data_IF_350572317410
#
_entry.id   IF_350572317410
#
_cell.length_a   1.000
_cell.length_b   1.000
_cell.length_c   1.000
_cell.angle_alpha   90.00
_cell.angle_beta   90.00
_cell.angle_gamma   90.00
#
_symmetry.space_group_name_H-M   'P 1'
#
loop_
_entity.id
_entity.type
_entity.pdbx_description
1 polymer ?
#
# COMPACT_ATOMS: atom_id res chain seq x y z
N UNK A 1 -11.08 -8.51 13.51
CA UNK A 1 -10.95 -6.98 12.70
C UNK A 1 -12.59 -6.71 12.81
N UNK A 2 -12.99 -5.48 13.85
CA UNK A 2 -14.17 -5.64 13.57
C UNK A 2 -14.92 -4.30 12.53
N UNK A 3 -15.90 -5.24 11.96
CA UNK A 3 -16.08 -5.27 10.64
C UNK A 3 -18.07 -4.83 10.78
N UNK A 4 -18.11 -3.48 10.32
CA UNK A 4 -19.28 -3.06 9.93
C UNK A 4 -20.41 -4.24 8.82
N UNK A 5 -20.76 -5.37 8.75
CA UNK A 5 -21.84 -5.33 8.25
C UNK A 5 -22.89 -5.03 6.96
N UNK A 6 -23.30 -3.82 7.51
CA UNK A 6 -24.12 -3.52 6.44
C UNK A 6 -22.89 -2.39 5.41
N UNK A 7 -22.34 -1.66 5.97
CA UNK A 7 -20.76 -1.33 5.03
C UNK A 7 -20.15 -2.43 4.04
N UNK A 8 -19.85 -3.37 4.71
CA UNK A 8 -19.49 -4.19 4.03
C UNK A 8 -20.09 -5.04 2.26
N UNK A 9 -21.37 -5.48 2.91
CA UNK A 9 -22.79 -5.29 1.79
C UNK A 9 -22.34 -4.23 0.45
N UNK A 10 -21.82 -2.78 1.24
CA UNK A 10 -22.36 -1.74 -0.28
C UNK A 10 -20.88 -1.96 -0.65
N UNK A 11 -19.48 -2.09 0.01
CA UNK A 11 -18.21 -2.42 -0.40
C UNK A 11 -18.26 -3.27 -1.48
N UNK A 12 -19.03 -4.62 -1.32
CA UNK A 12 -19.08 -5.77 -2.29
C UNK A 12 -19.79 -5.65 -3.42
N UNK A 13 -21.06 -4.71 -3.15
CA UNK A 13 -21.50 -4.42 -4.85
C UNK A 13 -20.60 -3.33 -5.40
N UNK A 14 -20.03 -2.31 -4.55
CA UNK A 14 -19.13 -1.39 -5.40
C UNK A 14 -18.17 -2.26 -6.09
N UNK A 15 -17.20 -2.98 -4.99
CA UNK A 15 -16.43 -3.77 -6.27
C UNK A 15 -16.43 -4.59 -7.27
N UNK A 16 -17.84 -4.93 -7.27
CA UNK A 16 -18.38 -5.83 -8.27
C UNK A 16 -18.63 -4.68 -9.80
N UNK A 17 -19.51 -3.92 -9.23
CA UNK A 17 -19.95 -3.03 -10.66
C UNK A 17 -18.58 -2.06 -10.89
N UNK A 18 -17.59 -1.94 -10.01
CA UNK A 18 -16.51 -1.75 -10.61
C UNK A 18 -15.76 -2.36 -11.56
N UNK A 19 -15.90 -3.76 -11.12
CA UNK A 19 -15.09 -4.86 -11.68
C UNK A 19 -15.81 -5.23 -13.41
N UNK A 20 -17.08 -5.09 -13.20
CA UNK A 20 -17.72 -4.68 -14.58
C UNK A 20 -17.98 -3.67 -15.82
N UNK A 21 -17.39 -2.49 -14.60
CA UNK A 21 -16.93 -1.47 -15.93
C UNK A 21 -15.55 -1.38 -16.13
N UNK A 22 -14.35 -1.89 -15.25
CA UNK A 22 -13.22 -2.84 -15.98
C UNK A 22 -13.19 -3.79 -17.17
N UNK A 23 -14.24 -4.49 -17.10
CA UNK A 23 -14.32 -5.89 -17.99
C UNK A 23 -14.82 -4.78 -19.38
N UNK A 24 -15.78 -4.47 -19.25
CA UNK A 24 -16.21 -3.57 -20.06
C UNK A 24 -15.81 -2.76 -20.92
N UNK A 25 -15.01 -1.76 -20.32
CA UNK A 25 -13.77 -1.23 -20.85
C UNK A 25 -12.69 -2.02 -21.58
N UNK A 26 -12.34 -2.93 -21.04
CA UNK A 26 -11.41 -4.24 -21.75
C UNK A 26 -12.15 -5.14 -22.56
N UNK A 27 -13.19 -5.23 -23.10
CA UNK A 27 -14.21 -6.48 -24.05
C UNK A 27 -14.25 -5.25 -25.33
N UNK A 28 -14.51 -4.04 -24.68
CA UNK A 28 -14.84 -2.98 -25.83
C UNK A 28 -13.56 -1.77 -26.40
N UNK A 29 -12.44 -2.38 -26.19
CA UNK A 29 -11.21 -2.07 -26.58
C UNK A 29 -10.75 -0.20 -26.17
N UNK A 30 -11.66 0.08 -24.93
CA UNK A 30 -11.25 1.33 -25.10
C UNK A 30 -9.89 1.45 -23.80
N UNK A 31 -9.40 0.07 -22.92
CA UNK A 31 -8.99 0.10 -22.35
C UNK A 31 -7.58 0.39 -23.11
N UNK A 32 -7.39 -0.74 -24.24
CA UNK A 32 -6.01 -0.66 -24.35
C UNK A 32 -5.81 0.64 -25.20
N UNK A 33 -6.62 1.40 -26.22
CA UNK A 33 -6.55 2.50 -26.77
C UNK A 33 -6.25 3.82 -25.98
N UNK A 34 -6.97 3.71 -24.63
CA UNK A 34 -6.64 4.70 -23.63
C UNK A 34 -5.06 4.57 -23.15
N UNK A 35 -4.90 3.59 -23.04
CA UNK A 35 -3.53 2.88 -22.38
C UNK A 35 -2.54 3.94 -23.40
N UNK A 36 -2.57 3.49 -24.93
CA UNK A 36 -1.88 3.91 -25.96
C UNK A 36 -1.56 5.34 -25.73
N UNK A 37 -2.44 6.33 -25.24
CA UNK A 37 -2.38 7.27 -25.64
C UNK A 37 -1.51 8.11 -24.41
N UNK A 38 -0.60 6.75 -23.51
CA UNK A 38 0.36 7.43 -22.98
C UNK A 38 1.67 6.93 -23.36
N UNK A 39 1.95 5.80 -24.68
CA UNK A 39 3.16 5.46 -25.37
C UNK A 39 3.66 7.04 -26.18
N UNK A 40 4.86 6.82 -25.77
CA UNK A 40 5.29 8.15 -26.32
C UNK A 40 5.54 8.09 -28.16
N UNK A 41 5.18 7.06 -28.87
CA UNK A 41 4.39 6.60 -30.14
C UNK A 41 3.03 6.38 -30.14
N UNK A 42 2.53 6.37 -29.31
CA UNK A 42 1.06 6.01 -29.36
C UNK A 42 0.71 4.06 -29.89
N UNK A 43 1.78 3.48 -29.32
CA UNK A 43 1.81 2.10 -30.36
C UNK A 43 0.65 1.63 -29.40
N UNK A 44 -0.22 0.50 -30.48
CA UNK A 44 -0.82 -0.42 -29.68
C UNK A 44 -0.44 -1.26 -28.96
N UNK A 45 -1.55 -1.82 -27.94
CA UNK A 45 -1.20 -2.62 -26.87
C UNK A 45 -2.29 -3.63 -27.16
N UNK A 46 -2.13 -4.73 -26.46
CA UNK A 46 -3.31 -5.81 -26.01
C UNK A 46 -2.80 -6.02 -24.41
N UNK A 47 -3.79 -7.00 -23.84
CA UNK A 47 -3.86 -7.41 -22.16
C UNK A 47 -2.41 -8.61 -22.50
N UNK A 48 -1.80 -8.95 -22.00
CA UNK A 48 -0.56 -10.40 -21.62
C UNK A 48 -1.48 -11.08 -20.89
N UNK A 49 -1.98 -12.51 -20.76
CA UNK A 49 -2.81 -13.10 -19.53
C UNK A 49 -3.92 -12.52 -19.14
N UNK A 50 -3.93 -12.42 -17.61
CA UNK A 50 -5.70 -12.08 -16.81
C UNK A 50 -5.25 -11.17 -15.84
N UNK A 51 -5.99 -10.54 -15.09
CA UNK A 51 -6.21 -9.50 -14.45
C UNK A 51 -5.23 -9.73 -13.45
N UNK A 52 -4.18 -8.95 -12.74
CA UNK A 52 -3.56 -9.46 -11.17
C UNK A 52 -4.41 -8.33 -10.50
N UNK A 53 -4.81 -9.21 -9.29
CA UNK A 53 -5.30 -8.58 -7.67
C UNK A 53 -4.93 -8.83 -6.59
N UNK A 54 -4.82 -7.98 -6.03
CA UNK A 54 -4.68 -7.42 -4.57
C UNK A 54 -5.52 -7.56 -3.76
N UNK A 55 -5.27 -7.44 -2.60
CA UNK A 55 -6.64 -6.63 -1.69
C UNK A 55 -7.05 -5.42 -2.05
N UNK A 56 -6.17 -4.61 -2.41
CA UNK A 56 -6.32 -3.45 -2.65
C UNK A 56 -6.28 -2.36 -3.96
N UNK A 57 -5.74 -3.35 -5.19
CA UNK A 57 -5.62 -2.89 -6.62
C UNK A 57 -6.31 -4.01 -7.32
N UNK A 58 -6.23 -3.58 -8.65
CA UNK A 58 -6.55 -4.62 -9.65
C UNK A 58 -5.28 -4.34 -10.80
N UNK A 59 -4.28 -4.78 -11.49
CA UNK A 59 -3.29 -4.96 -12.17
C UNK A 59 -3.47 -5.44 -13.60
N UNK A 60 -3.17 -5.10 -14.47
CA UNK A 60 -3.19 -5.63 -16.36
C UNK A 60 -2.02 -4.89 -16.60
N UNK A 61 -1.55 -6.36 -17.15
CA UNK A 61 -0.34 -6.11 -17.96
C UNK A 61 -0.40 -6.01 -19.18
N UNK A 62 -0.22 -4.72 -20.38
CA UNK A 62 -0.16 -4.32 -21.08
C UNK A 62 1.23 -4.64 -22.10
N UNK A 63 1.05 -4.83 -23.36
CA UNK A 63 2.17 -5.28 -24.27
C UNK A 63 1.93 -4.94 -25.37
N UNK A 64 2.97 -3.86 -25.63
CA UNK A 64 2.96 -2.80 -26.82
C UNK A 64 3.09 -3.63 -27.96
N UNK A 65 3.43 -3.02 -29.12
CA UNK A 65 3.75 -3.73 -30.54
C UNK A 65 5.49 -3.82 -30.34
N UNK A 66 5.94 -2.87 -29.68
CA UNK A 66 7.81 -2.76 -29.42
C UNK A 66 7.93 -4.26 -28.15
N UNK A 67 6.81 -5.16 -28.24
CA UNK A 67 7.60 -5.64 -26.70
C UNK A 67 7.82 -4.83 -25.71
N UNK A 68 7.90 -3.81 -25.14
CA UNK A 68 7.52 -2.99 -24.18
C UNK A 68 5.93 -3.37 -23.13
N UNK A 69 6.61 -3.77 -22.09
CA UNK A 69 5.62 -4.56 -21.03
C UNK A 69 5.37 -3.38 -19.78
N UNK A 70 3.83 -2.56 -19.94
CA UNK A 70 3.75 -1.69 -18.57
C UNK A 70 2.23 -2.49 -17.72
N UNK A 71 2.60 -2.19 -16.54
CA UNK A 71 1.33 -2.44 -15.48
C UNK A 71 0.60 -1.47 -15.50
N UNK A 72 -0.91 -1.65 -15.98
CA UNK A 72 -1.66 -0.64 -15.34
C UNK A 72 -2.07 -0.91 -14.16
N UNK A 73 -2.19 -0.29 -13.14
CA UNK A 73 -3.06 -0.81 -12.03
C UNK A 73 -4.32 0.97 -11.48
N UNK A 74 -5.07 0.38 -10.83
CA UNK A 74 -6.01 1.41 -10.25
C UNK A 74 -6.28 0.48 -8.68
N UNK A 75 -6.58 1.42 -7.95
CA UNK A 75 -6.87 0.82 -6.56
C UNK A 75 -8.63 0.13 -6.79
N UNK A 76 -8.61 -0.69 -6.06
CA UNK A 76 -9.75 -1.12 -5.98
C UNK A 76 -11.24 -0.49 -5.19
N UNK A 77 -12.35 -0.59 -5.89
CA UNK A 77 -13.35 0.02 -5.27
C UNK A 77 -14.11 -0.60 -3.95
N UNK A 78 -14.67 -0.40 -3.04
CA UNK A 78 -15.34 -1.00 -2.04
C UNK A 78 -14.11 -1.48 -1.02
N UNK A 79 -13.08 -1.57 -1.54
CA UNK A 79 -11.82 -2.25 -0.55
C UNK A 79 -10.88 -0.72 -0.36
N UNK A 80 -11.05 0.37 -0.93
CA UNK A 80 -10.46 1.78 -0.53
C UNK A 80 -11.35 3.17 -0.77
N UNK A 81 -11.31 3.23 0.36
CA UNK A 81 -12.56 4.42 0.68
C UNK A 81 -11.84 5.55 -0.56
N UNK A 82 -13.03 6.05 -1.14
CA UNK A 82 -13.48 6.88 -2.54
C UNK A 82 -12.46 8.32 -2.29
N UNK A 83 -12.66 9.04 -1.33
CA UNK A 83 -11.99 9.92 -1.17
C UNK A 83 -10.87 10.29 -0.62
N UNK A 84 -10.13 8.92 -0.73
CA UNK A 84 -8.79 8.60 -0.15
C UNK A 84 -8.08 8.02 -1.57
N UNK A 85 -8.34 7.42 -2.27
CA UNK A 85 -8.33 6.91 -3.51
C UNK A 85 -7.32 7.46 -4.30
N UNK A 86 -7.39 8.70 -4.36
CA UNK A 86 -6.48 9.80 -5.26
C UNK A 86 -5.21 9.62 -4.52
N UNK A 87 -5.35 10.17 -3.08
CA UNK A 87 -4.25 10.34 -1.81
C UNK A 87 -3.13 9.03 -1.81
N UNK A 88 -4.08 7.92 -2.10
CA UNK A 88 -3.12 6.99 -2.14
C UNK A 88 -2.30 6.45 -3.13
N UNK A 89 -2.64 6.81 -4.22
CA UNK A 89 -2.35 6.59 -5.81
C UNK A 89 -1.09 7.58 -5.75
N UNK A 90 -0.94 8.19 -5.23
CA UNK A 90 0.05 9.80 -5.61
C UNK A 90 1.11 9.43 -3.96
N UNK A 91 1.00 8.84 -3.02
CA UNK A 91 1.49 8.31 -2.25
C UNK A 91 2.31 6.94 -2.64
N UNK A 92 1.99 6.04 -3.22
CA UNK A 92 2.57 5.15 -3.92
C UNK A 92 3.81 5.56 -5.04
N UNK A 93 3.11 6.55 -5.85
CA UNK A 93 3.70 7.17 -6.97
C UNK A 93 5.31 8.15 -6.44
N UNK A 94 4.92 8.64 -5.26
CA UNK A 94 6.02 9.34 -4.37
C UNK A 94 6.98 8.53 -3.49
N UNK A 95 6.39 7.34 -3.30
CA UNK A 95 7.62 6.45 -2.68
C UNK A 95 8.14 5.80 -3.52
N UNK A 96 7.89 5.17 -4.64
CA UNK A 96 8.54 5.04 -6.09
C UNK A 96 9.57 6.12 -6.25
N UNK A 97 8.85 7.20 -6.71
CA UNK A 97 10.07 8.14 -7.06
C UNK A 97 11.24 8.39 -6.03
N UNK A 98 10.91 8.50 -4.66
CA UNK A 98 12.20 8.81 -3.43
C UNK A 98 12.91 7.15 -3.64
N UNK A 99 12.28 6.26 -3.50
CA UNK A 99 13.43 5.40 -3.50
C UNK A 99 14.56 4.79 -5.08
N UNK A 100 13.67 4.85 -6.16
CA UNK A 100 14.46 5.26 -6.95
C UNK A 100 15.64 6.00 -6.78
N UNK A 101 15.42 7.38 -6.37
CA UNK A 101 15.93 9.11 -6.66
C UNK A 101 17.11 8.57 -5.58
N UNK A 102 16.88 7.65 -4.67
CA UNK A 102 17.78 8.02 -3.20
C UNK A 102 18.49 6.78 -3.05
N UNK A 103 18.10 5.43 -3.32
CA UNK A 103 18.64 4.38 -3.49
C UNK A 103 19.18 3.47 -4.27
N UNK A 104 19.58 1.82 -4.19
CA UNK A 104 19.52 0.83 -5.17
C UNK A 104 18.57 -0.16 -5.58
N UNK A 105 17.46 0.33 -4.45
CA UNK A 105 16.58 -0.95 -4.70
C UNK A 105 15.54 -0.78 -5.95
N UNK A 106 15.65 -1.85 -6.66
CA UNK A 106 15.15 -1.80 -7.95
C UNK A 106 13.14 -2.17 -7.68
N UNK A 107 13.01 -0.35 -8.04
CA UNK A 107 11.22 -0.25 -8.59
C UNK A 107 11.03 -0.11 -9.69
N UNK A 108 10.05 -0.20 -9.84
CA UNK A 108 9.00 -0.23 -11.39
C UNK A 108 8.95 1.54 -11.93
N UNK A 109 9.52 1.93 -12.92
CA UNK A 109 9.10 3.30 -13.46
C UNK A 109 7.76 3.69 -13.65
N UNK A 110 7.56 5.10 -13.08
CA UNK A 110 6.12 5.15 -13.34
C UNK A 110 6.02 5.59 -14.49
N UNK A 111 5.19 5.54 -15.50
CA UNK A 111 4.92 6.05 -16.82
C UNK A 111 4.06 7.30 -17.08
N UNK A 112 2.90 6.87 -16.43
CA UNK A 112 2.00 8.06 -16.50
C UNK A 112 1.24 7.45 -15.00
N UNK A 113 1.04 8.70 -14.57
CA UNK A 113 -0.24 8.38 -13.17
C UNK A 113 -1.47 9.67 -13.19
N UNK A 114 -2.40 8.93 -12.23
CA UNK A 114 -3.33 10.86 -11.95
C UNK A 114 -4.36 10.30 -11.54
N UNK A 115 -5.17 11.18 -10.75
CA UNK A 115 -6.44 11.16 -10.00
C UNK A 115 -7.16 10.90 -10.67
N UNK A 116 -8.67 10.58 -10.30
CA UNK A 116 -9.64 10.02 -11.12
C UNK A 116 -10.51 10.43 -11.82
N UNK A 117 -10.02 12.20 -11.50
CA UNK A 117 -11.24 12.96 -12.95
C UNK A 117 -10.43 13.56 -13.77
N UNK A 118 -9.06 13.04 -13.97
CA UNK A 118 -8.23 12.79 -15.26
C UNK A 118 -8.41 11.49 -15.96
N UNK A 119 -8.95 10.41 -15.79
CA UNK A 119 -9.45 9.05 -16.03
C UNK A 119 -10.36 8.90 -17.09
N UNK A 120 -10.37 9.09 -18.39
CA UNK A 120 -11.74 8.88 -19.17
C UNK A 120 -12.56 8.06 -19.21
N UNK A 121 -11.85 6.63 -18.55
CA UNK A 121 -12.69 5.69 -18.45
C UNK A 121 -13.53 5.63 -17.33
N UNK A 122 -13.34 6.38 -16.31
CA UNK A 122 -14.25 6.37 -15.15
C UNK A 122 -13.87 5.22 -14.33
N UNK A 123 -12.45 4.86 -14.50
CA UNK A 123 -12.25 3.70 -13.36
C UNK A 123 -11.55 4.03 -12.18
N UNK A 124 -11.58 5.35 -11.91
CA UNK A 124 -10.56 5.86 -10.70
C UNK A 124 -8.97 6.05 -10.91
N UNK A 125 -8.61 6.49 -10.35
CA UNK A 125 -7.13 7.12 -10.23
C UNK A 125 -6.25 5.81 -10.39
N UNK A 126 -5.03 6.13 -11.36
CA UNK A 126 -4.43 4.97 -12.03
C UNK A 126 -3.00 5.29 -11.94
N UNK A 127 -2.58 4.09 -11.83
CA UNK A 127 -0.37 4.23 -12.01
C UNK A 127 -0.53 3.32 -13.26
N UNK A 128 0.54 3.86 -14.36
CA UNK A 128 1.28 3.02 -15.52
C UNK A 128 2.48 3.23 -15.09
N UNK A 129 3.26 1.70 -15.13
CA UNK A 129 4.67 1.82 -14.46
C UNK A 129 4.93 0.51 -15.29
N UNK A 130 6.42 0.43 -15.74
CA UNK A 130 7.03 -1.00 -16.06
C UNK A 130 6.39 -2.21 -15.51
N UNK A 131 6.31 -2.84 -16.00
CA UNK A 131 6.17 -4.54 -15.80
C UNK A 131 7.23 -4.97 -15.30
N UNK A 132 7.58 -5.18 -14.09
CA UNK A 132 8.55 -6.19 -13.85
C UNK A 132 8.76 -7.49 -13.98
N UNK A 133 9.77 -8.02 -15.21
CA UNK A 133 9.52 -9.66 -15.26
C UNK A 133 10.14 -10.21 -14.23
N UNK A 134 9.50 -11.52 -14.16
CA UNK A 134 9.96 -12.59 -13.10
C UNK A 134 8.92 -13.03 -12.17
N UNK A 135 9.46 -13.52 -10.96
CA UNK A 135 8.25 -14.48 -10.06
C UNK A 135 8.11 -13.83 -8.64
N UNK A 136 6.85 -13.48 -8.41
CA UNK A 136 6.23 -13.17 -7.37
C UNK A 136 6.84 -14.33 -6.16
N UNK A 137 7.86 -13.63 -5.34
CA UNK A 137 8.17 -14.28 -4.06
C UNK A 137 7.20 -14.95 -3.01
N UNK A 138 6.57 -14.09 -2.35
CA UNK A 138 5.38 -14.81 -2.38
C UNK A 138 4.94 -16.41 -2.90
N UNK A 139 4.50 -16.20 -4.33
CA UNK A 139 4.20 -17.32 -4.88
C UNK A 139 5.15 -18.57 -4.97
N UNK A 140 6.42 -18.42 -4.49
CA UNK A 140 7.15 -19.18 -4.45
C UNK A 140 7.62 -19.82 -3.10
N UNK A 141 7.38 -19.04 -1.61
CA UNK A 141 7.14 -19.14 -0.80
C UNK A 141 5.56 -20.22 0.15
N UNK A 142 5.08 -19.74 -1.03
CA UNK A 142 3.64 -20.99 -0.81
C UNK A 142 4.03 -22.08 -1.25
N UNK A 143 3.28 -23.41 -0.82
CA UNK A 143 3.45 -24.67 -0.74
C UNK A 143 2.84 -25.02 -2.42
N UNK A 144 2.90 -25.93 -3.61
CA UNK A 144 2.85 -25.61 -4.39
C UNK A 144 1.37 -26.73 -4.15
N UNK A 145 -0.12 -26.38 -4.93
CA UNK A 145 -1.11 -27.01 -4.45
C UNK A 145 -1.80 -26.81 -3.63
N UNK A 146 -1.31 -25.92 -3.15
CA UNK A 146 -2.15 -25.68 -1.31
C UNK A 146 -3.93 -25.23 -1.66
N UNK A 147 -4.42 -26.18 -1.04
CA UNK A 147 -6.28 -26.15 -1.90
C UNK A 147 -6.30 -24.61 -1.08
N UNK A 148 -5.44 -24.34 0.10
CA UNK A 148 -5.64 -22.77 0.41
C UNK A 148 -4.72 -21.96 0.01
N UNK A 149 -4.40 -20.71 -0.05
CA UNK A 149 -3.20 -19.67 -0.13
C UNK A 149 -2.63 -19.72 1.43
N UNK A 150 -1.93 -19.79 1.71
CA UNK A 150 -1.08 -19.83 3.47
C UNK A 150 -0.34 -18.79 3.02
N UNK A 151 0.20 -17.95 4.01
CA UNK A 151 0.81 -16.91 4.65
C UNK A 151 2.92 -17.71 5.19
N UNK A 152 2.40 -19.06 5.47
CA UNK A 152 3.40 -19.69 6.28
C UNK A 152 4.45 -20.05 4.69
N UNK A 153 5.66 -20.00 5.35
CA UNK A 153 6.67 -20.68 3.96
C UNK A 153 6.83 -21.74 4.20
N UNK A 154 6.79 -22.80 2.90
CA UNK A 154 6.84 -23.99 2.89
C UNK A 154 8.23 -24.58 3.08
N UNK A 155 7.91 -25.84 3.81
CA UNK A 155 9.04 -26.41 5.22
C UNK A 155 9.98 -27.36 3.88
N UNK A 156 10.01 -27.28 3.00
CA UNK A 156 11.02 -27.74 1.88
C UNK A 156 11.94 -26.33 1.00
N UNK A 157 11.93 -25.46 1.38
CA UNK A 157 12.89 -24.46 1.33
C UNK A 157 14.29 -24.40 1.62
N UNK A 158 15.23 -24.23 0.98
CA UNK A 158 16.61 -24.42 1.50
C UNK A 158 16.77 -23.37 2.97
N UNK A 159 17.60 -23.51 3.45
CA UNK A 159 18.21 -22.08 4.34
C UNK A 159 18.86 -21.55 3.84
N UNK A 160 19.67 -22.34 2.34
CA UNK A 160 20.45 -21.49 2.22
C UNK A 160 19.34 -20.34 1.07
N UNK A 161 18.47 -20.74 0.16
CA UNK A 161 17.67 -19.69 -0.53
C UNK A 161 16.60 -18.74 0.58
N UNK A 162 16.91 -19.02 1.88
CA UNK A 162 15.87 -18.24 2.84
C UNK A 162 17.45 -17.15 2.63
N UNK A 163 18.18 -17.34 3.25
CA UNK A 163 19.67 -16.67 3.69
C UNK A 163 19.89 -15.82 2.02
N UNK A 164 19.75 -16.15 1.10
CA UNK A 164 20.15 -14.83 0.01
C UNK A 164 18.41 -14.18 -0.33
N UNK A 165 17.59 -14.63 0.26
CA UNK A 165 16.10 -13.68 0.15
C UNK A 165 16.49 -13.00 1.39
N UNK A 166 16.68 -13.08 2.54
CA UNK A 166 16.79 -12.01 3.91
C UNK A 166 17.72 -11.04 3.72
N UNK A 167 19.38 -11.71 3.08
CA UNK A 167 19.93 -10.81 3.00
C UNK A 167 19.88 -9.61 1.98
N UNK A 168 19.02 -10.00 0.62
CA UNK A 168 18.80 -8.63 0.08
C UNK A 168 17.59 -7.80 1.02
N UNK A 169 16.54 -8.04 2.02
CA UNK A 169 15.59 -7.80 2.06
C UNK A 169 16.20 -6.99 3.38
N UNK A 170 17.60 -7.42 3.85
CA UNK A 170 18.21 -6.66 4.73
C UNK A 170 18.42 -5.51 4.38
N UNK A 171 19.81 -5.75 3.22
CA UNK A 171 20.19 -4.37 2.82
C UNK A 171 18.96 -3.73 1.85
N UNK A 172 17.40 -3.78 1.81
CA UNK A 172 16.71 -3.07 1.22
C UNK A 172 16.43 -2.20 2.34
N UNK A 173 15.76 -2.99 3.47
CA UNK A 173 15.34 -2.56 4.76
C UNK A 173 16.32 -1.20 5.59
N UNK A 174 17.86 -1.48 5.55
CA UNK A 174 18.73 -0.55 5.99
C UNK A 174 19.02 0.63 4.61
N UNK A 175 18.88 0.76 3.34
CA UNK A 175 18.97 1.70 2.54
C UNK A 175 17.41 2.47 2.74
N UNK A 176 16.39 2.08 2.55
CA UNK A 176 15.23 2.66 3.56
C UNK A 176 15.14 3.84 4.54
N UNK A 177 15.97 2.56 5.45
CA UNK A 177 16.07 3.56 6.51
C UNK A 177 16.76 4.12 6.83
N UNK A 178 18.15 4.54 5.76
CA UNK A 178 18.94 5.94 5.70
C UNK A 178 18.50 7.04 4.76
N UNK A 179 17.05 7.10 4.90
CA UNK A 179 15.93 7.88 4.18
C UNK A 179 16.09 8.82 5.13
N UNK A 180 16.35 9.93 5.69
CA UNK A 180 16.08 11.06 6.51
C UNK A 180 14.72 11.77 6.63
N UNK A 181 13.60 11.66 7.15
CA UNK A 181 12.82 13.09 7.08
C UNK A 181 12.83 14.10 8.44
N UNK A 182 12.21 15.29 8.48
CA UNK A 182 11.84 16.03 9.50
C UNK A 182 10.61 15.82 10.38
N UNK A 183 9.92 15.17 9.64
CA UNK A 183 8.32 15.42 10.12
C UNK A 183 7.92 14.26 9.75
N UNK A 184 7.31 14.12 10.77
CA UNK A 184 6.04 12.45 10.19
C UNK A 184 4.75 13.25 9.81
N UNK A 185 4.64 12.02 8.53
CA UNK A 185 3.47 12.86 7.80
C UNK A 185 2.99 11.97 6.34
N UNK A 186 2.50 12.79 4.97
CA UNK A 186 2.37 11.95 4.14
C UNK A 186 4.11 12.28 3.51
N UNK A 187 4.06 11.65 1.81
CA UNK A 187 5.26 11.65 1.18
C UNK A 187 5.21 12.63 0.49
N UNK A 188 6.36 13.73 0.80
CA UNK A 188 6.35 15.21 -0.63
C UNK A 188 6.02 14.19 -1.84
N UNK A 189 5.64 14.80 -2.58
CA UNK A 189 5.19 14.79 -4.38
C UNK A 189 6.34 15.52 -4.70
N UNK A 190 7.18 14.97 -5.89
CA UNK A 190 8.01 15.62 -6.54
C UNK A 190 7.63 16.64 -7.67
N UNK A 191 6.30 16.38 -7.64
CA UNK A 191 5.71 17.03 -8.65
C UNK A 191 4.27 18.35 -7.95
N UNK A 192 4.70 18.39 -6.34
CA UNK A 192 4.09 19.65 -5.72
C UNK A 192 4.08 20.90 -6.37
N UNK A 193 4.15 21.79 -7.57
CA UNK A 193 4.29 22.85 -8.27
C UNK A 193 3.05 22.92 -8.70
N UNK A 194 2.33 22.05 -9.24
CA UNK A 194 0.95 21.58 -10.42
C UNK A 194 -0.24 20.79 -10.14
N UNK A 195 0.14 19.94 -9.51
CA UNK A 195 -1.37 19.39 -9.25
C UNK A 195 -1.41 19.10 -7.72
N UNK A 196 -2.87 19.73 -6.55
CA UNK A 196 -2.58 19.17 -5.61
C UNK A 196 -1.79 18.68 -4.45
N UNK A 197 -1.57 19.64 -3.66
CA UNK A 197 -0.70 19.17 -2.66
C UNK A 197 -0.84 18.07 -1.64
N UNK A 198 -0.39 16.68 -1.67
CA UNK A 198 -0.79 15.97 -0.84
C UNK A 198 -0.73 16.09 0.72
N UNK A 199 -1.80 16.28 1.72
CA UNK A 199 -2.14 16.47 2.58
C UNK A 199 -0.84 16.29 3.97
N UNK A 200 -0.71 16.93 4.34
CA UNK A 200 0.81 17.21 5.49
C UNK A 200 0.04 15.27 6.46
N UNK A 201 -0.69 15.13 6.62
CA UNK A 201 -1.37 13.74 7.68
C UNK A 201 -1.16 12.26 6.60
N UNK A 202 -0.14 11.47 7.90
CA UNK A 202 -0.06 9.78 6.77
C UNK A 202 -0.88 9.28 6.78
N UNK A 203 -1.48 8.94 5.32
CA UNK A 203 -2.31 7.78 5.39
C UNK A 203 -1.97 6.50 5.32
N UNK A 204 -1.97 6.12 6.74
CA UNK A 204 -1.76 4.91 7.55
C UNK A 204 -2.80 3.81 7.40
N UNK A 205 -2.45 2.45 7.02
CA UNK A 205 -3.26 1.43 6.58
C UNK A 205 -4.44 1.31 7.73
N UNK A 206 -3.84 1.17 9.13
CA UNK A 206 -4.54 1.22 10.09
C UNK A 206 -6.11 2.23 10.43
N UNK A 207 -5.68 3.87 9.60
CA UNK A 207 -6.93 4.60 9.81
C UNK A 207 -7.64 4.27 8.86
N UNK A 208 -7.23 3.62 7.44
CA UNK A 208 -8.50 3.28 6.41
C UNK A 208 -8.69 2.14 6.59
N UNK A 209 -8.23 1.24 7.26
CA UNK A 209 -9.13 0.25 7.34
C UNK A 209 -10.03 0.25 8.60
N UNK A 210 -10.14 1.17 9.13
CA UNK A 210 -11.04 1.92 10.74
C UNK A 210 -12.16 2.62 9.59
N UNK A 211 -11.97 3.46 8.79
CA UNK A 211 -12.83 4.41 8.32
C UNK A 211 -13.51 3.04 6.77
N UNK A 212 -12.99 2.63 6.34
CA UNK A 212 -13.05 1.62 5.32
C UNK A 212 -14.27 0.48 5.91
N UNK A 213 -13.79 -0.63 7.51
CA UNK A 213 -14.33 -1.14 7.39
C UNK A 213 -15.73 -1.07 8.28
N UNK A 214 -15.03 0.18 9.47
CA UNK A 214 -15.88 0.58 10.65
C UNK A 214 -16.25 1.88 10.22
N UNK A 215 -16.30 2.37 9.27
CA UNK A 215 -17.60 3.61 8.70
C UNK A 215 -17.05 4.85 9.27
N UNK A 216 -15.73 4.78 10.89
CA UNK A 216 -15.46 5.88 11.76
C UNK A 216 -14.01 6.42 11.26
N UNK A 217 -14.06 7.88 10.73
CA UNK A 217 -12.95 8.84 10.06
C UNK A 217 -12.04 8.68 11.56
N UNK A 218 -10.77 8.21 12.08
CA UNK A 218 -9.90 8.50 12.70
C UNK A 218 -8.67 8.81 12.63
N UNK A 219 -8.54 9.30 10.96
CA UNK A 219 -7.38 10.47 10.36
C UNK A 219 -7.11 11.86 11.11
N UNK A 220 -8.32 12.27 12.09
CA UNK A 220 -8.01 14.09 12.22
C UNK A 220 -7.83 14.72 11.36
N UNK A 221 -6.95 15.62 11.32
CA UNK A 221 -6.62 17.13 10.89
C UNK A 221 -6.03 16.78 9.68
N UNK A 222 -6.36 16.68 8.19
CA UNK A 222 -5.43 16.36 7.41
C UNK A 222 -3.97 17.57 6.67
N UNK A 223 -4.23 18.48 7.31
CA UNK A 223 -3.43 19.48 7.28
C UNK A 223 -2.08 19.54 8.53
N UNK A 224 -2.21 18.19 9.18
CA UNK A 224 -0.85 18.41 10.09
C UNK A 224 -0.25 17.17 9.99
N UNK A 225 0.79 17.29 9.88
CA UNK A 225 1.70 16.20 10.31
C UNK A 225 2.62 15.81 11.80
N UNK A 226 2.98 15.07 12.54
CA UNK A 226 3.62 15.21 13.66
C UNK A 226 5.22 15.61 13.71
N UNK A 227 5.47 16.04 14.99
CA UNK A 227 6.95 16.40 14.96
C UNK A 227 7.97 15.90 15.67
N UNK A 228 7.13 14.57 16.56
CA UNK A 228 7.83 13.37 17.52
C UNK A 228 6.80 12.32 17.22
N UNK A 229 7.44 11.30 17.78
CA UNK A 229 7.48 10.10 17.95
C UNK A 229 6.24 9.73 18.88
N UNK A 230 6.24 10.51 20.11
CA UNK A 230 5.03 10.64 20.67
C UNK A 230 3.50 11.01 20.75
N UNK A 231 3.81 11.73 19.85
CA UNK A 231 2.63 12.68 19.00
C UNK A 231 2.18 11.74 18.56
N UNK A 232 2.65 11.02 17.15
CA UNK A 232 2.15 10.11 16.47
C UNK A 232 1.80 9.21 17.09
N UNK A 233 2.31 8.35 18.37
CA UNK A 233 1.68 7.26 18.93
C UNK A 233 0.47 7.26 19.63
N UNK A 234 0.28 8.58 20.62
CA UNK A 234 -0.80 9.56 20.66
C UNK A 234 -1.98 9.46 19.65
N UNK A 235 -1.98 9.62 18.48
CA UNK A 235 -2.62 9.67 17.53
C UNK A 235 -2.78 8.36 17.22
N UNK A 236 -2.17 7.30 17.09
CA UNK A 236 -2.45 5.91 16.50
C UNK A 236 -3.22 5.30 17.83
N UNK A 237 -3.00 5.31 18.87
CA UNK A 237 -3.73 4.95 20.16
C UNK A 237 -5.48 5.93 19.95
N UNK A 238 -5.42 6.92 19.85
CA UNK A 238 -6.27 7.73 19.44
C UNK A 238 -7.36 7.13 18.42
N UNK A 239 -6.97 6.58 17.50
CA UNK A 239 -7.75 5.82 16.31
C UNK A 239 -8.39 4.70 17.49
N UNK A 240 -8.06 3.84 17.81
CA UNK A 240 -8.67 2.58 18.49
C UNK A 240 -9.71 3.06 19.56
N UNK A 241 -9.29 4.46 20.71
CA UNK A 241 -10.43 5.01 21.18
C UNK A 241 -11.72 5.63 20.29
N UNK A 242 -11.39 6.40 19.41
CA UNK A 242 -12.35 7.03 18.25
C UNK A 242 -13.44 5.61 17.69
N UNK A 243 -12.87 4.39 17.32
CA UNK A 243 -13.44 3.79 17.10
C UNK A 243 -14.12 3.01 17.49
N UNK A 244 -13.89 1.99 19.21
CA UNK A 244 -14.42 1.87 20.00
C UNK A 244 -15.81 3.11 20.20
N UNK A 245 -16.05 4.51 20.88
CA UNK A 245 -16.40 5.08 20.71
C UNK A 245 -17.64 5.60 19.73
N UNK A 246 -16.89 5.38 18.36
CA UNK A 246 -17.96 5.58 16.73
C UNK A 246 -18.36 4.81 16.16
N UNK A 247 -18.26 3.30 16.13
CA UNK A 247 -18.41 1.98 15.83
C UNK A 247 -19.06 1.21 16.65
N UNK A 248 -20.34 1.92 17.03
CA UNK A 248 -21.40 1.29 18.14
C UNK A 248 -21.59 -1.00 17.61
N UNK A 249 -20.99 -1.41 16.37
CA UNK A 249 -20.57 -2.84 16.06
C UNK A 249 -19.41 -2.92 16.58
N UNK A 250 -18.39 -2.06 17.00
CA UNK A 250 -17.05 -2.36 17.35
C UNK A 250 -17.33 -3.67 17.95
N UNK A 251 -18.41 -3.71 19.35
CA UNK A 251 -18.02 -4.54 20.30
C UNK A 251 -19.00 -5.76 20.37
N UNK A 252 -18.97 -6.85 20.96
CA UNK A 252 -19.86 -8.29 21.51
C UNK A 252 -20.32 -7.95 22.50
N UNK A 253 -21.05 -7.13 23.01
CA UNK A 253 -21.99 -6.98 24.13
C UNK A 253 -20.87 -5.98 25.62
N UNK A 254 -21.49 -6.24 26.36
CA UNK A 254 -20.97 -5.38 27.17
C UNK A 254 -19.95 -5.63 27.97
N UNK A 255 -18.92 -7.02 28.26
CA UNK A 255 -17.68 -7.64 28.47
C UNK A 255 -16.30 -7.12 27.39
N UNK A 256 -16.47 -7.12 26.25
CA UNK A 256 -15.88 -7.17 25.10
C UNK A 256 -16.02 -5.83 24.89
N UNK A 257 -16.96 -4.64 25.04
CA UNK A 257 -16.85 -3.14 25.41
C UNK A 257 -15.79 -2.66 26.14
N UNK A 258 -16.15 -3.22 27.77
CA UNK A 258 -15.37 -3.30 29.12
C UNK A 258 -14.15 -3.21 29.12
N UNK A 259 -13.88 -4.72 28.27
CA UNK A 259 -12.36 -5.29 27.95
C UNK A 259 -11.48 -4.46 27.02
N UNK A 260 -11.93 -4.19 25.64
CA UNK A 260 -11.65 -3.38 25.47
C UNK A 260 -11.21 -1.73 25.37
N UNK A 261 -12.32 -0.93 26.13
CA UNK A 261 -12.01 0.25 26.76
C UNK A 261 -10.73 0.38 28.16
N UNK A 262 -10.59 -1.06 29.10
CA UNK A 262 -9.60 -1.33 29.98
C UNK A 262 -8.25 -1.07 29.01
N UNK A 263 -8.09 -2.27 27.87
CA UNK A 263 -7.29 -2.41 27.05
C UNK A 263 -6.49 -0.84 26.51
N UNK A 264 -7.48 -0.19 25.72
CA UNK A 264 -7.03 1.19 25.22
C UNK A 264 -6.50 2.57 26.58
N UNK A 265 -7.14 2.29 27.31
CA UNK A 265 -6.75 2.68 28.88
C UNK A 265 -5.48 2.49 28.97
N UNK A 266 -4.73 1.50 29.40
CA UNK A 266 -3.80 0.67 29.68
C UNK A 266 -2.83 1.34 28.90
N UNK A 267 -3.30 0.81 27.29
CA UNK A 267 -1.90 1.00 26.28
C UNK A 267 -1.65 2.75 25.97
N UNK A 268 -2.69 3.61 26.11
CA UNK A 268 -3.15 4.83 26.49
C UNK A 268 -1.72 5.54 27.55
N UNK A 269 -1.91 4.81 28.65
CA UNK A 269 -1.41 5.27 29.95
C UNK A 269 0.69 4.68 29.56
N UNK A 270 0.52 3.78 29.19
CA UNK A 270 1.50 3.48 28.56
C UNK A 270 2.59 3.80 27.48
N UNK A 271 2.14 4.11 26.56
CA UNK A 271 2.92 5.18 25.70
C UNK A 271 4.19 6.01 25.95
N UNK A 272 4.70 6.58 27.05
CA UNK A 272 5.69 6.45 27.34
C UNK A 272 7.00 5.83 27.60
N UNK A 273 6.22 4.36 28.13
CA UNK A 273 7.05 3.34 27.67
C UNK A 273 7.73 2.87 26.64
N UNK A 274 6.86 3.10 25.89
CA UNK A 274 6.88 2.61 24.12
C UNK A 274 7.64 3.49 23.69
N UNK A 275 8.55 4.65 24.32
CA UNK A 275 9.10 5.94 23.34
C UNK A 275 10.37 5.64 23.64
N UNK A 276 11.02 5.58 22.80
CA UNK A 276 12.56 5.64 22.71
C UNK A 276 12.90 7.58 23.15
N UNK A 277 13.73 7.59 24.05
CA UNK A 277 13.50 9.32 24.23
C UNK A 277 14.67 9.56 22.98
N UNK A 278 15.70 8.88 22.65
CA UNK A 278 16.82 9.13 21.26
C UNK A 278 16.17 9.34 20.10
N UNK A 279 15.05 8.76 19.80
CA UNK A 279 13.73 8.66 18.51
C UNK A 279 12.82 9.59 18.66
N UNK A 280 12.70 10.23 20.08
CA UNK A 280 11.56 10.81 19.69
C UNK A 280 11.17 12.10 18.83
N UNK A 281 12.34 12.76 18.84
CA UNK A 281 12.50 14.33 17.96
C UNK A 281 13.83 14.15 16.83
N UNK A 282 14.19 12.65 16.40
CA UNK A 282 14.99 12.61 15.46
C UNK A 282 14.41 12.66 13.74
N UNK A 283 15.30 12.04 13.22
CA UNK A 283 14.95 12.20 11.46
C UNK A 283 14.15 10.81 11.78
N UNK A 284 12.96 11.15 10.79
CA UNK A 284 12.07 10.36 10.45
C UNK A 284 12.51 9.11 9.47
N UNK A 285 11.24 8.19 9.38
CA UNK A 285 11.95 7.45 8.31
C UNK A 285 10.64 6.75 7.40
N UNK A 286 10.89 6.41 6.14
CA UNK A 286 10.20 5.77 5.59
C UNK A 286 9.52 4.58 5.57
N UNK A 287 8.63 4.93 5.91
CA UNK A 287 7.62 3.36 6.30
C UNK A 287 6.57 2.75 5.27
N UNK A 288 6.50 1.69 5.21
CA UNK A 288 5.60 0.82 4.47
C UNK A 288 4.54 -0.17 5.01
N UNK A 289 3.64 0.51 6.07
CA UNK A 289 3.02 -0.41 6.47
C UNK A 289 2.39 -1.81 6.01
N UNK A 290 2.33 -2.11 4.35
CA UNK A 290 2.55 -3.32 4.17
C UNK A 290 3.59 -4.11 3.20
N UNK A 291 4.82 -3.58 4.15
CA UNK A 291 6.28 -4.13 3.14
C UNK A 291 6.82 -5.00 3.81
N UNK A 292 6.55 -6.68 2.97
CA UNK A 292 6.83 -8.05 3.61
C UNK A 292 7.88 -8.53 2.10
N UNK A 293 8.18 -10.09 2.37
CA UNK A 293 8.43 -10.54 1.34
C UNK A 293 7.55 -10.66 0.10
N UNK A 294 6.28 -10.42 0.44
CA UNK A 294 5.24 -10.78 -0.50
C UNK A 294 5.40 -9.93 -1.95
N UNK A 295 5.87 -8.58 -1.40
CA UNK A 295 6.48 -7.41 -2.20
C UNK A 295 7.31 -7.40 -3.33
N UNK A 296 8.28 -8.61 -3.20
CA UNK A 296 9.52 -8.48 -3.89
C UNK A 296 9.00 -9.86 -5.15
N UNK A 297 9.82 -9.33 -6.41
CA UNK A 297 9.61 -9.73 -7.62
C UNK A 297 11.33 -10.45 -7.67
N UNK A 298 11.19 -11.89 -7.94
CA UNK A 298 12.94 -12.11 -8.06
C UNK A 298 12.97 -12.81 -9.76
N UNK A 299 14.18 -12.82 -9.49
CA UNK A 299 14.68 -13.32 -11.35
C UNK A 299 13.88 -14.38 -12.05
N UNK A 300 14.09 -15.44 -11.15
CA UNK A 300 13.60 -16.87 -11.51
C UNK A 300 13.03 -17.74 -10.23
N UNK A 301 12.88 -18.93 -10.33
CA UNK A 301 12.87 -19.85 -9.50
C UNK A 301 14.09 -20.37 -9.03
N UNK A 302 15.67 -20.58 -10.06
CA UNK A 302 16.54 -20.47 -9.69
C UNK A 302 17.37 -19.72 -9.26
N UNK A 303 17.29 -18.14 -9.89
CA UNK A 303 17.89 -17.23 -9.16
C UNK A 303 16.69 -16.15 -8.71
N UNK A 304 17.30 -16.12 -7.25
CA UNK A 304 16.46 -15.61 -6.07
C UNK A 304 16.84 -14.02 -6.15
N UNK A 305 17.61 -13.33 -7.30
CA UNK A 305 17.86 -12.05 -7.31
C UNK A 305 16.93 -11.29 -7.08
N UNK A 306 16.43 -10.49 -6.24
CA UNK A 306 15.45 -9.20 -6.49
C UNK A 306 15.74 -8.41 -7.80
N UNK A 307 14.57 -8.59 -8.36
CA UNK A 307 14.82 -7.62 -9.36
C UNK A 307 13.14 -6.48 -9.13
N UNK A 308 12.59 -6.66 -8.65
CA UNK A 308 11.51 -5.52 -7.98
C UNK A 308 10.79 -5.61 -6.74
N UNK A 309 11.12 -4.45 -6.31
CA UNK A 309 10.22 -4.00 -5.06
C UNK A 309 8.62 -3.27 -5.92
N UNK A 310 7.62 -3.54 -5.37
CA UNK A 310 6.53 -3.49 -5.70
C UNK A 310 5.15 -2.92 -4.56
N UNK A 311 4.18 -2.84 -4.83
CA UNK A 311 2.98 -2.42 -3.97
C UNK A 311 3.40 -1.69 -2.31
N UNK A 312 3.73 -0.62 -2.75
CA UNK A 312 4.31 0.59 -1.88
C UNK A 312 2.79 1.80 -1.27
N UNK A 313 1.70 1.24 -1.59
CA UNK A 313 0.92 1.93 -1.66
C UNK A 313 0.16 2.71 0.36
N UNK A 314 0.84 1.98 1.00
CA UNK A 314 0.76 2.73 2.36
C UNK A 314 2.16 3.05 3.13
N UNK A 315 2.66 3.61 2.09
CA UNK A 315 3.78 4.59 2.67
C UNK A 315 3.84 5.75 2.84
N UNK A 316 4.23 6.00 4.22
CA UNK A 316 4.77 7.15 4.80
C UNK A 316 5.74 7.83 5.52
N UNK A 317 5.88 8.73 5.78
CA UNK A 317 7.06 9.15 6.80
C UNK A 317 6.64 9.02 8.70
N UNK A 318 7.49 7.82 9.03
CA UNK A 318 6.47 7.32 10.15
C UNK A 318 7.99 7.20 11.10
N UNK A 319 7.69 7.05 12.84
CA UNK A 319 8.82 7.01 13.18
C UNK A 319 9.77 5.92 13.02
N UNK A 320 11.30 6.61 13.57
CA UNK A 320 12.37 5.22 13.14
C UNK A 320 11.85 4.28 13.67
N UNK A 321 11.66 3.74 15.10
CA UNK A 321 11.56 3.04 16.30
C UNK A 321 10.41 1.45 15.61
N UNK A 322 9.68 2.24 14.34
CA UNK A 322 8.70 1.48 13.67
C UNK A 322 9.67 0.32 12.65
N UNK A 323 10.99 0.81 12.65
CA UNK A 323 11.47 -0.34 11.69
C UNK A 323 12.78 -1.49 12.34
N UNK A 324 12.22 -1.03 14.05
CA UNK A 324 12.92 -1.88 15.05
C UNK A 324 11.93 -3.24 15.14
N UNK A 325 10.82 -3.19 14.58
CA UNK A 325 9.97 -3.87 14.46
C UNK A 325 9.76 -4.98 13.51
N UNK A 326 10.14 -6.78 13.23
CA UNK A 326 10.11 -7.23 12.64
C UNK A 326 9.36 -6.80 11.52
N UNK A 327 9.09 -7.01 10.31
CA UNK A 327 8.33 -6.68 9.36
C UNK A 327 7.13 -7.71 9.50
#
# INVERSE_FOLDING_TARGET
MDINALLDHIHVVQDQLWVDKVNEAHITGRLCQWVSTFHPHNLPCVLDGTFHHGAFNAGMKMVFTDSTAWMVRFPRFGMVCEDHADEKVAIEVSALNIIRNRTTIPVPTVQAWGPAASNKLGLGPFIIMDFINGVSLSSLLQKPNAEQPSRVIRDDISDSDIEVIYTQLANFLLQLFDLDFDQIGSIPSPEAETQSPTPPRPLAFKAQTILQNGGVDTFGDRTKGFTTTTEYFQYVVGQDWKQLVYQPNSTVGFYDAQNKYVAFKVLESLIPEFINAKYDRCKFKLICDDLGLANLIVRGTEDLTVVGLVDLEWSYIGPAQLFGSAP
#
